data_IF_985603930773
#
_entry.id   IF_985603930773
#
_cell.length_a   1.000
_cell.length_b   1.000
_cell.length_c   1.000
_cell.angle_alpha   90.00
_cell.angle_beta   90.00
_cell.angle_gamma   90.00
#
_symmetry.space_group_name_H-M   'P 1'
#
loop_
_entity.id
_entity.type
_entity.pdbx_description
1 polymer ?
#
# COMPACT_ATOMS: atom_id res chain seq x y z
N UNK A 1 -12.11 7.42 -3.77
CA UNK A 1 -11.44 8.34 -2.78
C UNK A 1 -11.44 9.59 -2.84
N UNK A 2 -11.61 11.20 -1.30
CA UNK A 2 -11.50 11.86 -1.81
C UNK A 2 -9.76 12.19 -1.90
N UNK A 3 -9.11 11.91 -1.01
CA UNK A 3 -7.86 11.93 -0.80
C UNK A 3 -7.13 11.53 -2.05
N UNK A 4 -7.48 10.54 -2.65
CA UNK A 4 -7.00 10.14 -4.01
C UNK A 4 -7.04 11.15 -4.93
N UNK A 5 -8.27 11.37 -5.30
CA UNK A 5 -8.84 12.73 -6.22
C UNK A 5 -7.86 13.80 -5.99
N UNK A 6 -7.59 14.21 -4.55
CA UNK A 6 -6.86 15.22 -4.33
C UNK A 6 -5.13 15.11 -4.92
N UNK A 7 -4.74 14.17 -4.40
CA UNK A 7 -3.25 13.67 -4.56
C UNK A 7 -3.13 13.96 -6.10
N UNK A 8 -4.03 13.20 -7.02
CA UNK A 8 -4.05 13.13 -8.32
C UNK A 8 -4.45 14.15 -8.85
N UNK A 9 -5.00 15.69 -8.48
CA UNK A 9 -5.29 17.32 -9.04
C UNK A 9 -4.11 17.85 -8.42
N UNK A 10 -3.30 17.46 -7.37
CA UNK A 10 -2.00 18.00 -6.91
C UNK A 10 -0.78 17.64 -7.95
N UNK A 11 -0.49 16.35 -8.17
CA UNK A 11 0.52 15.70 -8.92
C UNK A 11 0.18 15.62 -10.24
N UNK A 12 -1.21 15.54 -10.69
CA UNK A 12 -1.06 15.41 -12.54
C UNK A 12 -0.41 15.96 -13.38
N UNK A 13 0.11 17.05 -12.96
CA UNK A 13 1.27 17.89 -13.86
C UNK A 13 2.80 17.80 -13.63
N UNK A 14 3.05 17.02 -12.46
CA UNK A 14 4.53 15.90 -12.00
C UNK A 14 4.35 14.60 -12.21
N UNK A 15 3.64 14.03 -12.41
CA UNK A 15 3.14 12.95 -12.91
C UNK A 15 3.35 12.41 -14.27
N UNK A 16 4.70 12.58 -14.43
CA UNK A 16 4.95 11.69 -15.88
C UNK A 16 4.63 9.97 -16.03
N UNK A 17 4.50 10.02 -17.13
CA UNK A 17 3.86 8.48 -17.37
C UNK A 17 4.38 6.95 -16.93
N UNK A 18 5.43 6.91 -15.83
CA UNK A 18 6.41 5.99 -15.60
C UNK A 18 5.86 5.43 -14.30
N UNK A 19 5.40 4.43 -14.17
CA UNK A 19 4.80 3.75 -12.84
C UNK A 19 6.10 3.97 -11.54
N UNK A 20 7.38 3.92 -11.50
CA UNK A 20 8.34 4.52 -10.58
C UNK A 20 8.15 6.04 -9.84
N UNK A 21 7.69 6.79 -10.54
CA UNK A 21 7.71 8.15 -9.68
C UNK A 21 6.57 8.26 -9.22
N UNK A 22 5.25 7.31 -9.08
CA UNK A 22 3.99 6.70 -8.52
C UNK A 22 4.63 6.46 -6.94
N UNK A 23 5.64 5.44 -6.90
CA UNK A 23 5.86 5.12 -5.81
C UNK A 23 6.27 5.77 -4.83
N UNK A 24 7.35 6.45 -5.92
CA UNK A 24 8.61 7.23 -4.99
C UNK A 24 7.60 8.34 -4.32
N UNK A 25 6.43 8.77 -5.28
CA UNK A 25 5.83 9.88 -4.66
C UNK A 25 4.68 9.28 -3.67
N UNK A 26 4.27 8.18 -3.70
CA UNK A 26 3.50 7.73 -2.20
C UNK A 26 4.06 7.56 -1.25
N UNK A 27 5.40 7.25 -1.13
CA UNK A 27 6.67 6.74 -0.19
C UNK A 27 6.98 7.95 0.65
N UNK A 28 7.01 9.02 -0.30
CA UNK A 28 7.13 10.46 0.21
C UNK A 28 6.16 11.22 0.76
N UNK A 29 4.71 11.10 0.55
CA UNK A 29 3.61 11.37 1.56
C UNK A 29 3.52 10.43 2.56
N UNK A 30 3.71 8.85 2.52
CA UNK A 30 3.31 8.32 3.57
C UNK A 30 4.42 8.51 4.82
N UNK A 31 5.81 8.66 4.45
CA UNK A 31 6.28 9.16 5.42
C UNK A 31 6.28 10.62 6.35
N UNK A 32 5.87 11.52 5.67
CA UNK A 32 5.04 12.85 6.29
C UNK A 32 3.38 12.45 6.97
N UNK A 33 2.80 11.78 7.12
CA UNK A 33 1.66 11.30 7.29
C UNK A 33 1.94 10.61 9.23
N UNK A 34 1.29 11.37 9.36
CA UNK A 34 0.92 10.62 10.91
C UNK A 34 0.14 9.76 11.41
N UNK A 35 0.22 8.63 12.68
CA UNK A 35 -0.62 7.63 12.20
C UNK A 35 -2.34 8.54 12.51
N UNK A 36 -2.58 9.00 13.12
CA UNK A 36 -3.86 9.82 12.87
C UNK A 36 -4.19 10.27 11.67
N UNK A 37 -3.79 10.77 10.46
CA UNK A 37 -3.66 11.47 9.60
C UNK A 37 -4.09 9.98 8.47
N UNK A 38 -3.29 8.91 8.76
CA UNK A 38 -3.57 7.73 8.31
C UNK A 38 -4.90 6.95 8.42
N UNK A 39 -5.43 6.83 9.81
CA UNK A 39 -6.71 6.50 10.23
C UNK A 39 -7.86 7.62 9.88
N UNK A 40 -7.60 8.86 9.15
CA UNK A 40 -8.30 9.90 8.81
C UNK A 40 -8.63 9.53 7.28
N UNK A 41 -7.68 8.56 6.90
CA UNK A 41 -7.83 8.50 5.41
C UNK A 41 -8.54 7.16 5.16
N UNK A 42 -7.82 6.48 6.03
CA UNK A 42 -9.08 4.96 5.81
C UNK A 42 -10.49 5.26 6.23
N UNK A 43 -10.83 6.36 7.23
CA UNK A 43 -12.10 6.77 7.44
C UNK A 43 -12.95 7.17 6.09
N UNK A 44 -12.28 7.64 5.17
CA UNK A 44 -13.03 7.99 4.37
C UNK A 44 -13.19 6.69 2.88
N UNK A 45 -12.62 5.74 3.27
CA UNK A 45 -12.76 4.73 2.93
C UNK A 45 -14.28 4.04 2.60
N UNK A 46 -14.61 3.74 1.30
CA UNK A 46 -16.31 3.03 1.33
C UNK A 46 -15.86 1.69 1.59
N UNK A 47 -17.24 0.64 1.95
CA UNK A 47 -17.18 -0.60 2.97
C UNK A 47 -15.91 -1.86 1.96
N UNK A 48 -16.70 -1.60 0.87
CA UNK A 48 -15.26 -2.17 -0.47
C UNK A 48 -13.93 -1.87 -0.31
N UNK A 49 -13.87 -0.78 -0.15
CA UNK A 49 -12.06 -0.53 -0.35
C UNK A 49 -11.96 -0.58 1.04
N UNK A 50 -12.26 -0.58 2.49
CA UNK A 50 -11.90 -0.95 3.37
C UNK A 50 -11.99 -2.52 3.47
N UNK A 51 -12.60 -3.05 2.87
CA UNK A 51 -12.73 -4.69 3.18
C UNK A 51 -11.15 -4.97 2.27
N UNK A 52 -11.18 -4.67 1.42
CA UNK A 52 -9.73 -4.21 -0.03
C UNK A 52 -8.25 -4.37 0.90
N UNK A 53 -8.19 -3.54 1.69
CA UNK A 53 -6.92 -2.65 2.17
C UNK A 53 -6.93 -3.96 3.41
N UNK A 54 -8.05 -3.92 3.80
CA UNK A 54 -7.72 -5.01 5.45
C UNK A 54 -7.46 -6.06 5.36
N UNK A 55 -8.31 -6.89 4.26
CA UNK A 55 -8.01 -8.03 3.83
C UNK A 55 -6.61 -8.58 3.11
N UNK A 56 -6.01 -7.68 2.34
CA UNK A 56 -4.70 -7.89 2.17
C UNK A 56 -3.68 -7.21 3.16
N UNK A 57 -3.60 -6.72 3.95
CA UNK A 57 -2.97 -6.27 4.97
C UNK A 57 -3.18 -7.88 5.91
N UNK A 58 -4.14 -8.25 6.01
CA UNK A 58 -4.30 -9.65 6.95
C UNK A 58 -3.68 -11.00 6.45
N UNK A 59 -3.97 -10.49 4.88
CA UNK A 59 -3.32 -11.54 4.27
C UNK A 59 -1.76 -11.57 4.31
N UNK A 60 -1.13 -10.39 3.78
CA UNK A 60 0.28 -10.26 4.16
C UNK A 60 0.49 -10.77 5.55
N UNK A 61 0.20 -10.11 6.38
CA UNK A 61 0.58 -10.46 7.78
C UNK A 61 0.96 -12.17 7.79
N UNK A 62 -0.64 -12.96 7.38
CA UNK A 62 -0.51 -14.79 7.76
C UNK A 62 0.69 -15.29 6.80
N UNK A 63 0.63 -14.32 5.78
CA UNK A 63 2.04 -14.76 4.88
C UNK A 63 3.59 -14.69 5.26
N UNK A 64 3.79 -13.97 6.26
CA UNK A 64 4.62 -13.07 6.75
C UNK A 64 5.15 -14.35 8.08
N UNK A 65 3.90 -14.62 8.90
CA UNK A 65 3.99 -15.75 9.86
C UNK A 65 4.27 -17.18 9.33
N UNK A 66 3.77 -17.41 8.24
CA UNK A 66 4.30 -18.59 7.45
C UNK A 66 5.14 -18.83 6.81
N UNK A 67 6.30 -18.23 6.54
CA UNK A 67 7.01 -18.24 6.58
C UNK A 67 8.02 -18.10 7.53
N UNK A 68 7.82 -17.34 8.23
CA UNK A 68 8.87 -17.56 9.68
C UNK A 68 8.87 -18.72 10.22
N UNK A 69 7.20 -19.53 10.29
CA UNK A 69 6.93 -20.80 10.91
C UNK A 69 7.96 -21.76 9.88
N UNK A 70 8.17 -21.78 8.71
CA UNK A 70 8.71 -22.72 7.98
C UNK A 70 10.27 -22.55 7.90
N UNK A 71 11.15 -21.11 8.15
CA UNK A 71 12.41 -20.68 8.27
C UNK A 71 12.51 -21.02 6.60
N UNK A 72 11.51 -20.46 5.28
CA UNK A 72 11.94 -19.96 4.32
C UNK A 72 11.97 -18.39 4.60
N UNK A 73 12.83 -18.66 3.55
CA UNK A 73 13.54 -17.14 3.34
C UNK A 73 12.15 -15.79 3.05
N UNK A 74 13.06 -14.76 2.97
CA UNK A 74 11.59 -13.57 3.15
C UNK A 74 11.17 -13.54 2.03
N UNK A 75 9.77 -13.20 2.08
CA UNK A 75 8.87 -12.97 1.14
C UNK A 75 9.08 -11.94 0.08
N UNK A 76 10.21 -11.34 -0.16
CA UNK A 76 10.43 -10.51 -1.27
C UNK A 76 10.88 -12.00 -2.27
N UNK A 77 11.32 -12.76 -1.81
CA UNK A 77 12.37 -13.46 -2.60
C UNK A 77 10.99 -14.69 -3.36
N UNK A 78 9.88 -14.70 -3.57
CA UNK A 78 9.16 -15.36 -3.48
C UNK A 78 8.36 -15.10 -5.28
N UNK A 79 8.59 -14.55 -5.59
CA UNK A 79 8.18 -13.97 -7.67
C UNK A 79 9.31 -15.36 -8.13
N UNK A 80 10.22 -15.83 -7.54
CA UNK A 80 10.98 -16.97 -8.44
C UNK A 80 10.57 -18.54 -8.23
N UNK A 81 9.44 -18.58 -7.28
CA UNK A 81 8.65 -19.90 -7.44
C UNK A 81 7.31 -20.00 -7.93
N UNK A 82 6.87 -19.62 -8.79
CA UNK A 82 5.56 -19.55 -9.53
C UNK A 82 5.98 -20.36 -10.72
N UNK A 83 6.62 -21.42 -10.83
CA UNK A 83 6.26 -22.23 -12.24
C UNK A 83 6.13 -23.76 -11.76
#
# INVERSE_FOLDING_TARGET
MKFVDELYDFYKKKLTADDEDIEILVSSIMQELSKQDMLNILSELNQQELYQITGTYIAYKLREKLVQDQQLGSIHDKDTYIH
#
